data_IF_296662914463
#
_entry.id   IF_296662914463
#
_cell.length_a   1.000
_cell.length_b   1.000
_cell.length_c   1.000
_cell.angle_alpha   90.00
_cell.angle_beta   90.00
_cell.angle_gamma   90.00
#
_symmetry.space_group_name_H-M   'P 1'
#
loop_
_entity.id
_entity.type
_entity.pdbx_description
1 polymer ?
#
# COMPACT_ATOMS: atom_id res chain seq x y z
N UNK A 1 4.07 23.56 6.75
CA UNK A 1 3.87 22.84 5.52
C UNK A 1 3.46 21.62 5.64
N UNK A 2 2.61 21.18 4.46
CA UNK A 2 2.03 19.97 4.85
C UNK A 2 2.41 19.11 2.85
N UNK A 3 2.60 17.69 3.01
CA UNK A 3 2.59 16.61 1.76
C UNK A 3 1.42 16.15 1.96
N UNK A 4 0.22 16.60 0.99
CA UNK A 4 -0.55 15.30 1.15
C UNK A 4 -0.55 13.95 0.28
N UNK A 5 0.09 13.15 0.87
CA UNK A 5 0.52 11.93 -0.57
C UNK A 5 -1.14 11.04 -0.84
N UNK A 6 -1.19 11.43 -1.90
CA UNK A 6 -2.51 10.33 -2.55
C UNK A 6 -2.08 9.23 -3.20
N UNK A 7 -2.51 8.02 -3.35
CA UNK A 7 -2.79 7.08 -4.14
C UNK A 7 -1.95 7.05 -5.47
N UNK A 8 -2.52 8.06 -5.98
CA UNK A 8 -2.43 8.13 -7.47
C UNK A 8 -3.65 7.20 -8.42
N UNK A 9 -3.83 7.53 -9.79
CA UNK A 9 -4.96 6.91 -10.38
C UNK A 9 -4.93 7.70 -11.98
N UNK A 10 -4.99 6.47 -12.85
CA UNK A 10 -5.26 7.21 -14.16
C UNK A 10 -6.54 7.72 -14.45
N UNK A 11 -7.63 7.40 -13.63
CA UNK A 11 -9.05 8.47 -13.57
C UNK A 11 -8.66 9.79 -13.33
N UNK A 12 -9.01 11.01 -13.92
CA UNK A 12 -8.93 12.24 -13.87
C UNK A 12 -9.74 12.77 -12.87
N UNK A 13 -10.92 11.94 -12.65
CA UNK A 13 -11.81 12.42 -11.34
C UNK A 13 -10.91 11.92 -10.02
N UNK A 14 -10.04 11.52 -9.88
CA UNK A 14 -8.94 11.15 -8.75
C UNK A 14 -8.28 12.22 -8.61
N UNK A 15 -7.41 12.69 -9.41
CA UNK A 15 -6.84 14.14 -9.62
C UNK A 15 -7.91 15.41 -9.37
N UNK A 16 -8.84 14.96 -9.72
CA UNK A 16 -9.78 16.66 -9.53
C UNK A 16 -9.93 16.65 -8.12
N UNK A 17 -10.02 15.19 -7.59
CA UNK A 17 -10.83 14.94 -6.02
C UNK A 17 -9.85 15.30 -4.94
N UNK A 18 -8.13 15.19 -5.23
CA UNK A 18 -6.85 15.16 -4.99
C UNK A 18 -6.14 16.47 -4.80
N UNK A 19 -6.86 17.90 -6.09
CA UNK A 19 -6.72 18.68 -6.00
C UNK A 19 -7.49 19.66 -5.17
N UNK A 20 -8.95 19.30 -5.09
CA UNK A 20 -9.74 19.29 -4.60
C UNK A 20 -9.28 20.13 -2.85
N UNK A 21 -9.19 18.69 -2.99
CA UNK A 21 -8.91 18.38 -1.19
C UNK A 21 -7.49 19.43 -1.04
N UNK A 22 -6.57 19.45 -1.71
CA UNK A 22 -5.66 19.74 -1.61
C UNK A 22 -5.71 21.37 -1.00
N UNK A 23 -6.78 22.22 -2.02
CA UNK A 23 -6.86 23.46 -1.89
C UNK A 23 -7.48 23.49 -0.70
N UNK A 24 -8.62 22.87 -0.48
CA UNK A 24 -9.99 22.93 0.57
C UNK A 24 -8.71 22.91 1.94
N UNK A 25 -7.59 22.22 1.78
CA UNK A 25 -7.13 21.69 3.57
C UNK A 25 -6.19 22.93 2.82
N UNK A 26 -5.32 23.71 2.52
CA UNK A 26 -5.01 24.79 2.29
C UNK A 26 -6.01 26.04 3.18
N UNK A 27 -7.03 26.17 2.39
CA UNK A 27 -7.69 27.11 3.14
C UNK A 27 -8.03 26.94 4.52
N UNK A 28 -8.28 25.88 5.44
CA UNK A 28 -8.67 25.37 6.34
C UNK A 28 -7.60 25.18 7.43
N UNK A 29 -6.61 25.34 6.98
CA UNK A 29 -5.34 25.71 8.46
C UNK A 29 -4.36 26.60 7.82
N UNK A 30 -4.49 26.73 6.82
CA UNK A 30 -3.52 28.91 6.23
C UNK A 30 -2.25 27.85 6.14
N UNK A 31 -2.14 26.23 5.82
CA UNK A 31 -0.78 26.14 5.65
C UNK A 31 -0.75 26.02 4.42
N UNK A 32 0.44 25.83 3.23
CA UNK A 32 0.59 25.45 2.21
C UNK A 32 0.82 23.72 1.90
N UNK A 33 -0.19 23.28 0.66
CA UNK A 33 -0.08 21.85 0.82
C UNK A 33 0.43 21.72 -0.74
N UNK A 34 1.91 20.51 -0.46
CA UNK A 34 2.08 20.44 -1.44
C UNK A 34 1.33 18.80 -2.02
N UNK A 35 1.29 18.45 -3.21
CA UNK A 35 0.33 17.42 -3.53
C UNK A 35 1.45 15.79 -4.14
N UNK A 36 1.66 14.91 -3.24
CA UNK A 36 2.53 13.79 -4.28
C UNK A 36 1.70 12.40 -4.60
N UNK A 37 2.27 12.05 -5.08
CA UNK A 37 1.27 10.65 -5.64
C UNK A 37 2.02 9.31 -5.68
N UNK A 38 1.94 8.43 -5.32
CA UNK A 38 2.46 7.10 -4.77
C UNK A 38 2.77 6.35 -6.50
N UNK A 39 1.41 6.64 -7.57
CA UNK A 39 1.60 6.02 -8.61
C UNK A 39 0.36 7.07 -10.09
N UNK A 40 1.23 6.45 -11.07
CA UNK A 40 0.15 7.00 -11.95
C UNK A 40 0.49 8.14 -12.26
N UNK A 41 0.65 9.36 -11.67
CA UNK A 41 0.61 10.52 -11.77
C UNK A 41 1.92 11.30 -11.04
N UNK A 42 2.01 12.91 -11.44
CA UNK A 42 2.89 13.44 -10.90
C UNK A 42 2.57 14.94 -10.34
N UNK A 43 3.31 15.46 -9.32
CA UNK A 43 4.56 15.32 -8.67
C UNK A 43 4.41 13.75 -7.95
N UNK A 44 6.10 13.26 -8.29
CA UNK A 44 5.54 11.59 -7.51
C UNK A 44 5.24 12.06 -6.08
N UNK A 45 5.45 10.93 -5.32
CA UNK A 45 5.63 10.62 -3.76
C UNK A 45 7.18 11.27 -3.29
N UNK A 46 7.96 11.10 -4.13
CA UNK A 46 9.13 10.93 -3.84
C UNK A 46 10.10 12.43 -3.98
N UNK A 47 9.79 12.86 -5.34
CA UNK A 47 9.74 14.47 -5.93
C UNK A 47 8.63 15.42 -4.85
N UNK A 48 8.15 15.12 -4.57
CA UNK A 48 7.01 16.06 -3.10
C UNK A 48 7.66 15.36 -1.94
N UNK A 49 8.22 14.75 -1.61
CA UNK A 49 8.98 14.62 -0.14
C UNK A 49 10.17 14.98 -0.26
N UNK A 50 11.12 15.23 -1.32
CA UNK A 50 12.45 15.90 -1.35
C UNK A 50 12.10 17.43 -1.42
N UNK A 51 11.11 18.17 -2.11
CA UNK A 51 10.72 19.44 -1.79
C UNK A 51 10.07 19.40 -0.81
N UNK A 52 9.63 18.69 -0.50
CA UNK A 52 9.02 19.36 1.71
C UNK A 52 10.44 19.51 2.20
N UNK A 53 11.16 17.83 2.29
CA UNK A 53 12.43 18.52 2.83
C UNK A 53 13.52 19.89 2.71
N UNK A 54 13.82 19.54 1.44
CA UNK A 54 14.05 20.89 1.06
C UNK A 54 14.03 22.20 1.58
N UNK A 55 12.30 22.21 2.02
CA UNK A 55 12.09 23.35 2.92
C UNK A 55 11.79 22.76 4.52
N UNK A 56 12.79 22.13 5.09
CA UNK A 56 13.03 21.42 6.14
C UNK A 56 12.23 20.83 6.82
N UNK A 57 11.14 19.82 5.85
CA UNK A 57 10.49 19.12 6.61
C UNK A 57 8.90 19.76 6.78
N UNK A 58 8.27 18.89 7.70
CA UNK A 58 6.67 19.20 7.32
C UNK A 58 5.96 18.04 7.73
N UNK A 59 4.73 17.77 8.07
CA UNK A 59 3.52 16.71 8.00
C UNK A 59 3.25 16.04 6.63
N UNK A 60 3.06 15.10 7.15
CA UNK A 60 3.00 14.26 5.66
C UNK A 60 1.92 13.57 5.60
N UNK A 61 0.10 14.00 5.28
CA UNK A 61 -0.89 13.43 5.47
C UNK A 61 -1.29 12.28 3.99
N UNK A 62 -1.24 10.93 4.39
CA UNK A 62 -1.86 10.02 3.73
C UNK A 62 -3.05 10.11 3.40
N UNK A 63 -3.55 10.60 1.91
CA UNK A 63 -4.95 10.50 1.76
C UNK A 63 -5.31 9.23 1.02
N UNK A 64 -5.20 8.30 2.20
CA UNK A 64 -5.53 6.80 1.86
C UNK A 64 -7.02 6.11 3.16
N UNK A 65 -7.33 5.96 2.68
CA UNK A 65 -8.67 5.14 3.48
C UNK A 65 -8.45 4.60 4.71
N UNK A 66 -7.38 3.10 4.20
CA UNK A 66 -6.72 2.50 5.29
C UNK A 66 -5.40 2.39 5.27
N UNK A 67 -4.88 2.08 6.95
CA UNK A 67 -3.53 1.73 6.32
C UNK A 67 -2.75 0.32 5.64
N UNK A 68 -2.91 0.17 4.66
CA UNK A 68 -2.00 -1.02 4.17
C UNK A 68 -0.57 -0.34 3.80
N UNK A 69 -0.46 -1.78 2.62
CA UNK A 69 1.15 -1.59 2.12
C UNK A 69 1.97 -0.46 1.38
N UNK A 70 0.71 0.65 0.91
CA UNK A 70 1.55 2.21 0.52
C UNK A 70 1.76 2.91 1.55
N UNK A 71 0.99 2.80 3.01
CA UNK A 71 1.31 3.85 3.73
C UNK A 71 2.28 3.05 4.68
N UNK A 72 3.06 1.73 4.84
CA UNK A 72 3.88 1.02 5.49
C UNK A 72 5.36 0.69 4.99
N UNK A 73 5.37 1.08 3.76
CA UNK A 73 6.23 0.42 2.50
C UNK A 73 6.45 1.93 1.94
N UNK A 74 5.58 1.93 0.96
CA UNK A 74 6.12 3.62 0.48
C UNK A 74 6.48 4.91 0.70
N UNK A 75 5.35 5.19 1.62
CA UNK A 75 5.53 6.75 2.31
C UNK A 75 6.76 6.41 2.86
N UNK A 76 7.51 5.17 3.75
CA UNK A 76 8.48 6.04 4.50
C UNK A 76 9.84 5.59 3.56
N UNK A 77 9.34 4.99 2.72
CA UNK A 77 11.06 4.64 1.93
C UNK A 77 11.13 6.10 0.97
N UNK A 78 10.18 6.90 0.60
CA UNK A 78 10.10 7.78 -0.07
C UNK A 78 10.54 9.27 1.07
N UNK A 79 9.81 8.99 2.41
CA UNK A 79 10.69 9.84 3.62
C UNK A 79 12.32 9.67 4.13
N UNK A 80 12.38 8.56 3.71
CA UNK A 80 14.02 8.12 4.15
C UNK A 80 14.61 8.72 3.19
N UNK A 81 14.39 8.88 2.27
CA UNK A 81 15.25 9.09 0.45
C UNK A 81 15.45 10.51 1.10
N UNK A 82 14.52 10.97 1.29
CA UNK A 82 14.47 12.37 1.44
C UNK A 82 15.31 12.68 2.46
N UNK A 83 15.51 12.20 3.88
CA UNK A 83 16.30 12.64 4.89
C UNK A 83 17.30 12.10 4.45
N UNK A 84 17.99 11.30 3.53
CA UNK A 84 19.57 11.04 3.48
C UNK A 84 19.79 11.83 2.68
N UNK A 85 19.24 12.23 1.72
CA UNK A 85 19.65 13.92 1.32
C UNK A 85 19.86 15.22 1.78
N UNK A 86 19.05 15.29 2.55
CA UNK A 86 18.17 16.29 3.57
C UNK A 86 18.37 15.77 5.30
N UNK A 87 19.48 15.92 5.67
CA UNK A 87 19.60 14.68 7.14
C UNK A 87 18.89 15.63 8.37
N UNK A 88 18.95 17.10 8.20
CA UNK A 88 18.26 17.94 9.44
C UNK A 88 16.52 17.90 8.83
N UNK A 89 16.03 17.74 7.79
CA UNK A 89 14.64 18.07 7.56
C UNK A 89 13.57 16.83 8.65
N UNK A 90 12.57 17.00 9.26
CA UNK A 90 11.75 16.57 10.20
C UNK A 90 10.47 16.25 9.25
N UNK A 91 9.89 14.90 9.35
CA UNK A 91 8.78 14.85 8.80
C UNK A 91 7.94 14.12 9.98
N UNK A 92 6.76 14.49 9.95
CA UNK A 92 5.60 13.97 10.87
C UNK A 92 4.57 13.54 10.32
N UNK A 93 4.54 11.90 10.03
CA UNK A 93 3.96 10.90 9.40
C UNK A 93 2.49 10.87 9.90
N UNK A 94 1.69 11.64 9.52
CA UNK A 94 -0.01 11.21 10.28
C UNK A 94 -0.58 9.90 9.64
N UNK A 95 -1.26 9.94 10.78
CA UNK A 95 -2.09 8.62 10.40
C UNK A 95 -3.16 8.54 8.85
N UNK A 96 -3.84 7.26 8.34
CA UNK A 96 -4.73 7.59 7.02
C UNK A 96 -5.88 8.06 7.78
N UNK A 97 -6.40 8.05 6.65
CA UNK A 97 -8.30 8.65 7.11
C UNK A 97 -8.50 7.64 8.45
N UNK A 98 -8.79 6.10 7.89
CA UNK A 98 -8.70 5.17 8.64
C UNK A 98 -10.62 5.14 9.76
N UNK A 99 -10.40 4.95 11.05
CA UNK A 99 -11.70 5.05 11.98
C UNK A 99 -11.84 6.38 12.22
N UNK A 100 -11.60 7.60 11.33
CA UNK A 100 -12.17 9.17 11.99
C UNK A 100 -13.69 9.09 12.54
N UNK A 101 -13.89 10.04 12.96
CA UNK A 101 -14.83 10.47 13.83
C UNK A 101 -15.91 11.12 13.14
N UNK A 102 -15.66 12.10 12.08
CA UNK A 102 -16.03 12.55 10.65
C UNK A 102 -16.70 11.36 9.78
N UNK A 103 -15.64 10.51 9.51
CA UNK A 103 -16.32 9.39 8.79
C UNK A 103 -17.47 8.27 9.47
N UNK A 104 -17.34 8.36 10.57
CA UNK A 104 -18.77 7.65 11.25
C UNK A 104 -19.89 8.56 10.98
N UNK A 105 -19.32 9.86 11.72
CA UNK A 105 -20.81 10.91 11.48
C UNK A 105 -21.54 11.15 10.35
N UNK A 106 -19.90 10.88 9.15
CA UNK A 106 -20.89 11.21 7.60
C UNK A 106 -21.95 9.75 7.40
N UNK A 107 -21.86 8.64 7.61
CA UNK A 107 -22.26 7.76 7.35
C UNK A 107 -23.68 7.56 8.58
N UNK A 108 -23.26 7.76 9.97
CA UNK A 108 -24.70 8.32 10.43
C UNK A 108 -25.44 9.02 9.93
N UNK A 109 -25.01 10.62 9.30
CA UNK A 109 -26.05 11.51 8.69
C UNK A 109 -26.80 10.81 8.04
N UNK A 110 -25.76 10.60 6.66
CA UNK A 110 -26.45 9.45 5.43
C UNK A 110 -27.63 8.56 6.06
N UNK A 111 -27.63 7.86 6.86
CA UNK A 111 -28.44 6.43 7.54
C UNK A 111 -29.91 7.13 8.51
N UNK A 112 -28.84 8.35 8.53
CA UNK A 112 -30.46 9.51 9.61
C UNK A 112 -31.22 9.75 8.61
N UNK A 113 -31.03 10.30 7.28
CA UNK A 113 -31.60 11.03 6.26
C UNK A 113 -32.81 10.52 5.53
N UNK A 114 -32.34 8.82 5.29
CA UNK A 114 -33.04 7.95 5.20
C UNK A 114 -33.89 7.31 6.09
N UNK A 115 -33.93 7.38 7.07
CA UNK A 115 -34.75 6.91 7.93
C UNK A 115 -34.37 5.60 8.51
N UNK A 116 -33.04 5.27 8.58
CA UNK A 116 -32.50 4.12 9.30
C UNK A 116 -32.72 3.71 10.80
N UNK A 117 -33.50 3.04 10.81
CA UNK A 117 -33.95 2.19 12.39
C UNK A 117 -33.00 0.82 12.48
N UNK A 118 -32.92 0.37 13.67
CA UNK A 118 -32.64 -1.05 13.99
C UNK A 118 -33.16 -1.89 13.56
N UNK A 119 -34.03 -2.20 13.03
CA UNK A 119 -35.13 -2.87 12.47
C UNK A 119 -33.85 -2.97 10.53
N UNK A 120 -33.21 -2.43 10.49
CA UNK A 120 -32.89 -2.18 9.17
C UNK A 120 -31.21 -2.26 8.79
N UNK A 121 -30.61 -2.56 8.31
CA UNK A 121 -29.40 -3.41 8.11
C UNK A 121 -27.90 -2.55 7.46
N UNK A 122 -27.24 -2.78 7.59
CA UNK A 122 -26.14 -1.63 6.58
C UNK A 122 -24.44 -2.74 6.22
N UNK A 123 -24.69 -2.94 5.41
CA UNK A 123 -22.68 -3.59 5.06
C UNK A 123 -21.90 -2.29 4.30
N UNK A 124 -20.78 -2.21 5.15
CA UNK A 124 -19.79 -1.18 4.53
C UNK A 124 -18.65 -2.31 3.54
N UNK A 125 -18.59 -1.58 2.20
CA UNK A 125 -18.29 -1.79 1.44
C UNK A 125 -16.80 -1.11 1.35
N UNK A 126 -15.88 -1.74 1.66
CA UNK A 126 -13.89 -1.20 1.87
C UNK A 126 -13.64 -2.21 0.20
N UNK A 127 -12.91 -2.01 0.44
CA UNK A 127 -11.28 -2.36 -1.19
C UNK A 127 -11.33 -3.46 -0.28
N UNK A 128 -10.66 -3.85 0.81
CA UNK A 128 -10.16 -4.98 0.93
C UNK A 128 -8.65 -5.30 0.89
N UNK A 129 -7.33 -5.96 1.26
CA UNK A 129 -6.05 -5.99 0.53
C UNK A 129 -5.39 -7.13 1.50
N UNK A 130 -3.97 -7.55 1.53
CA UNK A 130 -3.68 -8.38 2.17
C UNK A 130 -2.97 -8.13 3.08
N UNK A 131 -3.37 -7.02 3.76
CA UNK A 131 -2.90 -6.32 4.98
C UNK A 131 -4.14 -6.63 6.43
N UNK A 132 -4.14 -7.54 6.89
CA UNK A 132 -5.31 -7.53 8.26
C UNK A 132 -5.51 -6.77 8.93
N UNK A 133 -4.75 -5.58 9.60
CA UNK A 133 -4.40 -4.51 9.97
C UNK A 133 -5.43 -3.59 9.48
N UNK A 134 -4.98 -3.57 8.43
CA UNK A 134 -5.94 -2.52 7.50
C UNK A 134 -7.29 -3.05 7.54
N UNK A 135 -7.74 -4.17 7.20
CA UNK A 135 -8.83 -4.83 7.16
C UNK A 135 -9.47 -4.54 8.72
N UNK A 136 -8.90 -5.28 9.99
CA UNK A 136 -9.36 -4.71 11.18
C UNK A 136 -9.77 -3.42 11.20
N UNK A 137 -9.31 -2.74 10.72
CA UNK A 137 -9.22 -1.21 10.91
C UNK A 137 -10.85 -0.86 10.52
N UNK A 138 -11.07 -1.52 9.05
CA UNK A 138 -12.08 -1.53 8.16
C UNK A 138 -13.36 -2.03 9.13
N UNK A 139 -13.20 -3.23 9.56
CA UNK A 139 -14.37 -3.73 10.40
C UNK A 139 -14.08 -3.32 11.54
N UNK A 140 -13.57 -2.25 12.50
CA UNK A 140 -13.49 -1.57 13.32
C UNK A 140 -14.63 -0.14 13.09
N UNK A 141 -14.15 0.24 11.76
CA UNK A 141 -14.82 1.67 11.11
C UNK A 141 -16.48 0.82 11.17
N UNK A 142 -16.49 0.07 10.78
CA UNK A 142 -18.04 -0.96 10.69
C UNK A 142 -18.97 -0.58 11.96
N UNK A 143 -18.22 -1.57 13.04
CA UNK A 143 -18.47 -1.52 14.37
C UNK A 143 -19.09 0.00 14.91
N UNK A 144 -17.78 1.14 14.60
CA UNK A 144 -18.56 2.14 15.17
C UNK A 144 -19.23 3.01 14.91
N UNK A 145 -19.49 2.79 13.39
CA UNK A 145 -21.22 2.68 12.88
C UNK A 145 -22.55 2.10 13.30
N UNK A 146 -22.16 1.27 13.53
CA UNK A 146 -23.45 0.21 14.30
C UNK A 146 -23.48 1.17 15.40
N UNK A 147 -22.40 1.32 16.51
CA UNK A 147 -22.54 1.52 17.87
C UNK A 147 -23.48 3.03 17.81
N UNK A 148 -22.75 3.91 16.34
CA UNK A 148 -23.66 5.43 16.26
C UNK A 148 -25.05 5.71 16.10
N UNK A 149 -24.99 4.01 15.35
CA UNK A 149 -26.64 4.39 14.69
C UNK A 149 -27.58 3.87 14.91
N UNK A 150 -27.28 2.40 16.30
CA UNK A 150 -28.17 1.82 16.24
C UNK A 150 -28.43 0.25 14.79
N UNK A 151 -28.15 0.86 14.02
CA UNK A 151 -28.31 0.14 12.69
C UNK A 151 -26.96 -0.86 12.62
N UNK A 152 -27.25 -2.28 12.85
CA UNK A 152 -26.72 -3.41 12.50
C UNK A 152 -25.55 -3.43 11.22
N UNK A 153 -24.30 -3.06 11.44
CA UNK A 153 -22.99 -2.99 9.69
C UNK A 153 -22.68 -3.92 10.08
N UNK A 154 -22.51 -5.25 9.01
CA UNK A 154 -21.28 -5.42 8.72
C UNK A 154 -20.06 -5.30 7.81
N UNK A 155 -18.78 -5.03 7.98
CA UNK A 155 -17.80 -4.88 7.11
C UNK A 155 -17.99 -5.81 5.89
N UNK A 156 -17.50 -5.64 4.54
CA UNK A 156 -17.30 -6.48 3.46
C UNK A 156 -16.48 -5.71 2.76
N UNK A 157 -15.53 -6.52 2.33
CA UNK A 157 -14.48 -6.28 1.16
C UNK A 157 -14.34 -6.47 -0.03
N UNK A 158 -14.18 -6.17 -0.87
CA UNK A 158 -14.19 -6.04 -2.96
C UNK A 158 -13.38 -7.12 -3.25
N UNK A 159 -12.32 -6.96 -2.56
CA UNK A 159 -10.77 -7.83 -2.84
C UNK A 159 -10.05 -7.97 -1.92
N UNK A 160 -9.45 -9.39 -2.21
CA UNK A 160 -8.37 -9.56 -1.31
C UNK A 160 -8.76 -10.22 -0.13
N UNK A 161 -9.86 -9.81 0.53
CA UNK A 161 -10.38 -10.17 2.20
C UNK A 161 -11.59 -10.49 2.25
N UNK A 162 -12.25 -11.08 3.29
CA UNK A 162 -13.24 -11.70 3.33
C UNK A 162 -13.85 -10.97 5.23
N UNK A 163 -15.14 -10.79 4.90
CA UNK A 163 -16.15 -11.56 4.23
C UNK A 163 -16.33 -10.58 2.95
N UNK A 164 -16.80 -11.43 1.40
CA UNK A 164 -17.48 -10.63 0.41
C UNK A 164 -18.31 -9.65 0.58
N UNK A 165 -18.50 -9.10 -0.37
CA UNK A 165 -19.96 -8.30 0.08
C UNK A 165 -21.55 -9.40 -0.04
N UNK A 166 -21.05 -10.39 -0.89
CA UNK A 166 -22.46 -11.20 -0.77
C UNK A 166 -22.31 -11.85 0.17
N UNK A 167 -21.03 -12.49 1.20
CA UNK A 167 -21.21 -13.10 2.72
C UNK A 167 -21.93 -12.40 3.27
N UNK A 168 -21.32 -10.94 3.57
CA UNK A 168 -21.81 -10.13 4.15
C UNK A 168 -23.23 -9.86 4.21
N UNK A 169 -23.93 -9.62 2.80
CA UNK A 169 -25.68 -9.49 3.11
C UNK A 169 -25.97 -11.02 3.79
N UNK A 170 -25.37 -12.00 2.98
CA UNK A 170 -25.94 -13.76 4.11
C UNK A 170 -25.49 -13.40 5.47
N UNK A 171 -24.98 -12.90 6.05
CA UNK A 171 -24.17 -12.81 7.31
C UNK A 171 -25.73 -12.17 7.85
N UNK A 172 -26.16 -11.03 7.37
CA UNK A 172 -26.77 -9.47 7.73
C UNK A 172 -28.31 -10.39 7.62
N UNK A 173 -28.22 -11.02 6.29
CA UNK A 173 -29.67 -11.65 6.29
C UNK A 173 -30.69 -12.54 7.12
N UNK A 174 -29.34 -13.36 8.54
CA UNK A 174 -29.87 -13.66 9.75
C UNK A 174 -30.59 -12.77 10.74
N UNK A 175 -30.32 -11.74 10.90
CA UNK A 175 -31.36 -10.51 11.35
C UNK A 175 -32.46 -10.28 10.81
N UNK A 176 -33.02 -10.74 9.74
CA UNK A 176 -34.30 -10.25 8.79
C UNK A 176 -34.16 -9.06 9.04
N UNK A 177 -33.27 -7.91 8.24
CA UNK A 177 -33.73 -6.78 8.32
C UNK A 177 -34.76 -6.20 7.29
N UNK A 178 -35.01 -5.30 7.38
CA UNK A 178 -36.58 -5.14 6.79
C UNK A 178 -36.11 -4.43 5.69
N UNK A 179 -34.32 -3.18 5.25
CA UNK A 179 -33.92 -2.55 4.24
C UNK A 179 -32.73 -2.91 4.60
N UNK A 180 -31.50 -3.07 3.46
CA UNK A 180 -30.40 -2.84 3.78
C UNK A 180 -29.37 -2.19 2.90
N UNK A 181 -28.91 -1.22 3.76
CA UNK A 181 -28.42 -0.24 2.67
C UNK A 181 -26.55 -0.65 2.63
N UNK A 182 -25.88 -0.34 1.11
CA UNK A 182 -24.82 -0.62 1.58
C UNK A 182 -24.19 0.88 1.67
N UNK A 183 -23.07 1.07 1.78
CA UNK A 183 -22.02 1.85 2.31
C UNK A 183 -20.79 1.99 1.63
N UNK A 184 -20.91 2.75 0.38
CA UNK A 184 -19.88 2.73 -0.35
C UNK A 184 -18.27 2.84 -0.05
N UNK A 185 -17.43 2.64 1.01
CA UNK A 185 -16.69 3.33 2.09
C UNK A 185 -15.23 3.61 1.18
N UNK A 186 -15.79 3.80 -0.30
CA UNK A 186 -14.72 3.93 -1.38
C UNK A 186 -14.43 5.95 -1.56
N UNK A 187 -13.61 5.96 -2.38
CA UNK A 187 -13.87 7.33 -3.18
C UNK A 187 -14.54 7.50 -3.64
N UNK A 188 -14.66 6.84 -4.95
CA UNK A 188 -15.71 6.53 -6.42
C UNK A 188 -16.59 5.09 -6.46
N UNK A 189 -17.38 5.50 -7.10
CA UNK A 189 -18.35 4.10 -6.82
C UNK A 189 -17.63 3.00 -7.44
N UNK A 190 -17.76 1.88 -7.40
CA UNK A 190 -16.55 0.72 -7.77
C UNK A 190 -18.09 -0.47 -9.01
N UNK A 191 -17.20 -1.06 -9.68
CA UNK A 191 -18.26 -2.25 -10.69
C UNK A 191 -18.92 -3.14 -9.23
N UNK A 192 -18.53 -3.16 -8.15
CA UNK A 192 -18.77 -4.43 -7.29
C UNK A 192 -20.31 -4.15 -6.66
N UNK A 193 -20.60 -2.80 -6.73
CA UNK A 193 -21.95 -1.65 -6.42
C UNK A 193 -23.17 -2.36 -7.15
N UNK A 194 -22.35 -2.10 -8.71
CA UNK A 194 -23.25 -2.09 -9.81
C UNK A 194 -23.94 -3.11 -9.60
N UNK A 195 -22.94 -4.20 -9.86
CA UNK A 195 -23.07 -6.11 -9.77
C UNK A 195 -23.93 -6.62 -8.90
N UNK A 196 -24.09 -6.16 -7.12
CA UNK A 196 -24.68 -5.91 -6.00
C UNK A 196 -26.12 -5.81 -6.33
N UNK A 197 -26.54 -4.30 -7.28
CA UNK A 197 -27.90 -4.11 -7.09
C UNK A 197 -28.34 -4.98 -8.08
N UNK A 198 -28.20 -5.94 -8.87
CA UNK A 198 -29.43 -6.54 -9.41
C UNK A 198 -29.43 -8.35 -8.92
N UNK A 199 -28.67 -8.54 -8.10
CA UNK A 199 -28.28 -10.28 -7.61
C UNK A 199 -28.89 -10.67 -6.43
N UNK A 200 -29.66 -9.23 -5.14
CA UNK A 200 -29.72 -9.24 -4.22
C UNK A 200 -31.65 -9.36 -4.17
N UNK A 201 -31.79 -10.56 -5.09
CA UNK A 201 -33.35 -10.57 -5.26
C UNK A 201 -33.96 -11.26 -4.08
N UNK A 202 -35.15 -10.41 -3.48
CA UNK A 202 -35.22 -10.73 -2.13
C UNK A 202 -35.42 -10.03 -0.89
N UNK A 203 -34.21 -8.63 -1.23
CA UNK A 203 -34.06 -7.77 0.04
C UNK A 203 -34.12 -6.58 -0.82
N UNK A 204 -34.81 -5.53 0.55
CA UNK A 204 -34.87 -4.14 -0.21
C UNK A 204 -33.28 -3.56 0.09
N UNK A 205 -32.69 -3.38 -0.98
CA UNK A 205 -31.52 -2.59 -1.41
C UNK A 205 -31.12 -1.47 -1.53
N UNK A 206 -30.69 -0.50 -0.70
CA UNK A 206 -30.52 0.93 -1.09
C UNK A 206 -29.06 0.97 -1.22
N UNK A 207 -28.52 1.82 -1.97
CA UNK A 207 -26.87 1.63 -2.24
C UNK A 207 -26.56 3.69 -2.03
N UNK A 208 -26.13 3.95 -1.11
CA UNK A 208 -25.62 5.53 -0.54
C UNK A 208 -24.72 5.76 -1.31
N UNK A 209 -24.37 7.27 -1.72
CA UNK A 209 -23.49 8.17 -2.45
C UNK A 209 -21.51 7.13 -1.74
N UNK A 210 -21.07 7.36 -2.67
CA UNK A 210 -19.57 7.24 -2.03
C UNK A 210 -19.22 7.97 -1.21
N UNK A 211 -18.09 8.01 -0.85
CA UNK A 211 -16.96 9.25 -0.14
C UNK A 211 -16.84 10.72 -0.58
N UNK A 212 -16.35 10.84 -2.06
CA UNK A 212 -16.10 11.21 -2.72
C UNK A 212 -16.82 12.80 -2.70
N UNK A 213 -16.38 14.20 -2.32
CA UNK A 213 -16.82 15.30 -3.12
C UNK A 213 -17.88 15.55 -0.92
N UNK A 214 -17.65 15.15 -0.10
CA UNK A 214 -17.58 15.17 1.51
C UNK A 214 -17.29 15.90 1.99
N UNK A 215 -17.64 16.79 2.61
CA UNK A 215 -17.11 17.65 3.91
C UNK A 215 -15.94 16.78 4.30
N UNK A 216 -16.21 15.56 5.27
CA UNK A 216 -16.03 14.73 5.77
C UNK A 216 -14.50 14.67 5.99
N UNK A 217 -14.57 14.13 4.44
CA UNK A 217 -12.90 14.17 4.26
C UNK A 217 -12.27 14.87 4.53
N UNK A 218 -12.17 16.35 4.33
CA UNK A 218 -11.22 17.32 4.76
C UNK A 218 -11.27 17.53 6.26
N UNK A 219 -12.50 17.26 6.86
CA UNK A 219 -12.81 17.18 8.31
C UNK A 219 -11.42 15.94 8.75
N UNK A 220 -11.77 15.26 8.71
CA UNK A 220 -10.67 13.85 8.61
C UNK A 220 -9.29 14.38 8.31
N UNK A 221 -8.80 15.32 7.32
CA UNK A 221 -7.72 15.16 7.18
C UNK A 221 -6.90 16.03 7.61
N UNK A 222 -7.86 17.34 8.22
CA UNK A 222 -7.91 18.58 9.30
C UNK A 222 -7.63 17.54 10.43
N UNK A 223 -8.48 17.08 11.17
CA UNK A 223 -7.93 16.05 12.65
C UNK A 223 -6.88 15.69 12.40
N UNK A 224 -6.30 14.79 11.33
CA UNK A 224 -5.32 13.47 11.46
C UNK A 224 -3.89 14.62 11.18
N UNK A 225 -4.23 15.99 11.00
CA UNK A 225 -3.38 17.11 10.81
C UNK A 225 -2.89 17.33 12.51
N UNK A 226 -4.23 17.78 12.61
CA UNK A 226 -3.75 18.05 14.27
C UNK A 226 -3.32 16.79 15.48
N UNK A 227 -3.80 15.66 14.78
CA UNK A 227 -3.12 14.91 15.73
C UNK A 227 -1.98 14.43 15.48
N UNK A 228 -1.19 14.65 14.66
CA UNK A 228 -0.05 14.77 13.97
C UNK A 228 0.90 15.79 15.03
N UNK A 229 0.56 16.75 14.93
CA UNK A 229 1.40 18.01 15.82
C UNK A 229 0.72 17.64 17.25
N UNK A 230 -0.12 16.97 17.79
CA UNK A 230 0.14 16.66 19.14
C UNK A 230 1.05 15.50 19.67
N UNK A 231 1.71 14.98 18.53
CA UNK A 231 2.40 13.82 18.86
C UNK A 231 1.66 12.16 18.84
N UNK A 232 0.14 12.19 18.23
CA UNK A 232 -0.30 11.70 17.39
C UNK A 232 0.50 10.55 16.44
N UNK A 233 0.99 9.63 16.63
CA UNK A 233 1.63 8.71 15.43
C UNK A 233 0.80 7.71 14.67
N UNK A 234 1.63 7.70 13.57
CA UNK A 234 1.10 6.41 12.60
C UNK A 234 0.73 5.25 13.22
N UNK A 235 -0.17 4.04 13.33
CA UNK A 235 0.32 3.08 13.63
C UNK A 235 1.32 2.28 13.35
N UNK A 236 2.00 2.93 11.71
CA UNK A 236 3.48 2.60 11.60
C UNK A 236 4.63 2.49 12.38
N UNK A 237 4.96 3.31 13.58
CA UNK A 237 5.92 3.32 14.40
C UNK A 237 5.37 2.03 15.44
N UNK A 238 4.10 1.47 15.20
CA UNK A 238 4.34 0.81 16.29
C UNK A 238 3.37 -1.11 15.32
N UNK A 239 3.21 -0.84 13.94
CA UNK A 239 3.04 -1.40 13.13
C UNK A 239 3.30 -2.83 13.13
N UNK A 240 2.28 -3.47 12.44
CA UNK A 240 2.30 -5.50 12.24
C UNK A 240 3.37 -5.98 11.64
N UNK A 241 4.44 -5.08 11.09
CA UNK A 241 5.44 -6.01 10.96
C UNK A 241 6.18 -6.32 12.14
N UNK A 242 6.02 -6.06 13.29
CA UNK A 242 6.69 -5.91 14.64
C UNK A 242 6.41 -7.61 15.08
N UNK A 243 5.16 -8.30 14.44
CA UNK A 243 4.06 -9.64 15.59
C UNK A 243 3.75 -10.45 14.10
N UNK A 244 4.02 -11.13 13.76
CA UNK A 244 3.41 -11.76 13.10
C UNK A 244 2.28 -12.95 13.65
N UNK A 245 1.12 -12.72 12.48
CA UNK A 245 -0.45 -13.07 12.97
C UNK A 245 -0.63 -14.42 11.40
N UNK A 246 -0.10 -15.63 12.03
CA UNK A 246 -0.24 -16.72 11.53
C UNK A 246 -0.14 -16.89 9.47
N UNK A 247 -1.30 -17.32 8.97
CA UNK A 247 -0.89 -16.78 7.25
C UNK A 247 -0.75 -15.84 6.92
N UNK A 248 -0.87 -15.04 7.60
CA UNK A 248 -0.59 -13.49 7.10
C UNK A 248 0.94 -12.35 7.28
N UNK A 249 1.50 -13.65 8.15
CA UNK A 249 3.01 -13.16 8.37
C UNK A 249 3.98 -12.89 7.18
N UNK A 250 4.61 -11.54 6.46
CA UNK A 250 5.22 -11.72 6.02
C UNK A 250 6.26 -12.66 5.49
N UNK A 251 7.03 -13.26 4.80
CA UNK A 251 7.96 -14.27 4.78
C UNK A 251 9.44 -13.60 5.43
N UNK A 252 10.06 -14.41 6.51
CA UNK A 252 11.06 -13.62 7.36
C UNK A 252 12.40 -12.80 6.13
N UNK A 253 12.50 -13.49 5.42
CA UNK A 253 13.50 -13.21 4.54
C UNK A 253 13.80 -11.89 3.77
N UNK A 254 12.37 -11.39 2.92
CA UNK A 254 12.08 -10.55 2.05
C UNK A 254 12.30 -8.99 3.17
N UNK A 255 12.22 -9.50 4.59
CA UNK A 255 11.96 -8.02 5.25
C UNK A 255 14.02 -8.05 5.56
N UNK A 256 14.44 -9.41 5.90
CA UNK A 256 15.90 -9.47 6.71
C UNK A 256 16.57 -8.74 5.01
N UNK A 257 16.47 -9.33 4.17
CA UNK A 257 16.98 -8.50 2.73
C UNK A 257 16.81 -7.17 2.62
N UNK A 258 16.16 -6.79 2.62
CA UNK A 258 15.54 -4.97 2.68
C UNK A 258 16.51 -4.47 4.00
N UNK A 259 16.21 -5.18 5.14
CA UNK A 259 16.95 -4.55 6.25
C UNK A 259 18.40 -4.39 6.11
N UNK A 260 18.99 -5.80 5.79
CA UNK A 260 20.48 -5.66 5.63
C UNK A 260 21.14 -4.76 3.97
N UNK A 261 20.18 -4.45 2.71
CA UNK A 261 20.30 -3.49 1.79
C UNK A 261 20.39 -2.10 2.16
N UNK A 262 19.39 -1.76 3.25
CA UNK A 262 18.94 -0.38 3.84
C UNK A 262 20.50 -0.61 4.86
N UNK A 263 20.96 -1.51 5.76
CA UNK A 263 22.33 -1.43 6.77
C UNK A 263 23.25 -1.48 5.92
N UNK A 264 23.12 -1.55 4.83
CA UNK A 264 24.77 -1.72 4.31
C UNK A 264 24.15 -0.31 3.63
N UNK A 265 23.74 0.00 2.87
CA UNK A 265 23.38 1.67 2.69
C UNK A 265 23.80 2.81 3.75
N UNK A 266 23.30 2.23 4.55
CA UNK A 266 23.36 3.36 5.88
C UNK A 266 24.55 3.51 6.70
N UNK A 267 25.01 2.18 6.78
CA UNK A 267 26.57 2.87 7.47
C UNK A 267 27.99 2.45 6.81
N UNK A 268 27.80 2.80 6.03
CA UNK A 268 29.07 3.01 4.80
C UNK A 268 29.29 4.25 4.54
N UNK A 269 29.58 5.90 5.24
CA UNK A 269 29.44 6.76 4.43
C UNK A 269 30.99 6.91 3.90
N UNK A 270 31.27 6.77 2.97
CA UNK A 270 33.00 7.38 2.48
C UNK A 270 34.07 7.13 3.05
N UNK A 271 34.43 5.78 2.86
CA UNK A 271 36.16 5.48 2.10
C UNK A 271 36.27 4.19 2.71
N UNK A 272 35.93 3.19 1.10
CA UNK A 272 36.90 2.23 1.13
C UNK A 272 37.13 1.76 -0.63
N UNK A 273 38.33 1.46 -0.69
CA UNK A 273 38.47 1.50 -2.14
C UNK A 273 38.94 0.16 -2.70
N UNK A 274 37.57 -0.57 -2.77
CA UNK A 274 37.16 -1.87 -3.46
C UNK A 274 36.15 -2.10 -4.10
N UNK A 275 36.07 -2.11 -5.17
CA UNK A 275 34.57 -3.46 -6.63
C UNK A 275 33.52 -2.89 -6.61
N UNK A 276 32.96 -3.34 -7.37
CA UNK A 276 31.34 -3.37 -7.28
C UNK A 276 30.70 -4.59 -6.35
N UNK A 277 29.64 -4.24 -5.70
CA UNK A 277 28.29 -4.74 -5.05
C UNK A 277 27.49 -4.68 -5.76
N UNK A 278 27.38 -6.41 -6.18
CA UNK A 278 25.63 -6.85 -6.62
C UNK A 278 24.39 -7.38 -6.07
N UNK A 279 23.65 -7.12 -5.81
CA UNK A 279 22.88 -8.19 -5.27
C UNK A 279 21.51 -8.79 -6.74
N UNK A 280 21.45 -9.63 -6.37
CA UNK A 280 20.67 -10.97 -7.34
C UNK A 280 19.50 -10.92 -6.85
N UNK A 281 18.05 -10.56 -6.71
CA UNK A 281 17.16 -11.29 -6.57
C UNK A 281 16.19 -11.80 -7.42
N UNK A 282 16.21 -13.05 -6.80
CA UNK A 282 15.20 -14.35 -7.87
C UNK A 282 13.89 -14.43 -7.61
N UNK A 283 13.05 -14.03 -7.99
CA UNK A 283 11.90 -14.74 -8.38
C UNK A 283 11.34 -15.89 -7.80
N UNK A 284 10.69 -15.98 -6.77
CA UNK A 284 10.29 -17.71 -6.27
C UNK A 284 8.61 -18.11 -6.00
N UNK A 285 7.77 -17.04 -7.10
CA UNK A 285 6.79 -16.90 -6.88
C UNK A 285 6.81 -18.21 -7.63
N UNK A 286 4.97 -18.60 -7.30
CA UNK A 286 4.90 -20.04 -8.17
C UNK A 286 4.93 -20.07 -9.59
N UNK A 287 4.75 -19.32 -10.57
CA UNK A 287 4.89 -19.46 -12.17
C UNK A 287 6.56 -19.59 -12.07
N UNK A 288 7.13 -19.00 -11.13
CA UNK A 288 8.76 -19.06 -11.29
C UNK A 288 8.96 -20.53 -11.00
N UNK A 289 8.92 -20.61 -9.84
CA UNK A 289 9.09 -22.40 -9.28
C UNK A 289 8.27 -23.41 -9.78
N UNK A 290 7.48 -23.86 -10.82
CA UNK A 290 7.22 -24.54 -11.91
C UNK A 290 8.00 -24.50 -12.87
N UNK A 291 8.66 -23.31 -13.15
CA UNK A 291 9.51 -23.21 -14.05
C UNK A 291 11.07 -23.44 -13.75
N UNK A 292 11.42 -24.05 -12.81
CA UNK A 292 12.33 -24.30 -11.66
C UNK A 292 13.37 -23.77 -11.09
N UNK A 293 12.69 -22.12 -10.90
CA UNK A 293 13.24 -21.14 -10.28
C UNK A 293 14.22 -22.02 -8.81
N UNK A 294 14.23 -23.42 -7.55
CA UNK A 294 14.47 -23.72 -7.30
C UNK A 294 15.50 -24.46 -7.66
N UNK A 295 15.66 -24.53 -8.48
CA UNK A 295 16.75 -25.60 -8.92
C UNK A 295 18.23 -24.79 -9.61
N UNK A 296 17.60 -23.20 -10.11
CA UNK A 296 18.15 -22.56 -10.01
C UNK A 296 18.94 -21.73 -9.01
N UNK A 297 18.29 -21.56 -8.11
CA UNK A 297 18.85 -20.98 -6.57
C UNK A 297 20.08 -21.90 -6.27
N UNK A 298 19.55 -23.04 -6.00
CA UNK A 298 20.81 -23.60 -5.62
C UNK A 298 22.14 -23.66 -6.67
N UNK A 299 21.97 -23.44 -7.65
CA UNK A 299 22.98 -23.14 -8.75
C UNK A 299 23.66 -22.41 -8.25
N UNK A 300 22.92 -21.02 -8.14
CA UNK A 300 23.87 -20.29 -8.09
C UNK A 300 24.18 -19.44 -6.56
N UNK A 301 23.57 -20.43 -5.41
CA UNK A 301 24.70 -20.50 -4.36
C UNK A 301 25.61 -20.73 -4.37
N UNK A 302 25.33 -21.89 -4.65
CA UNK A 302 26.89 -23.11 -5.17
C UNK A 302 28.25 -22.04 -5.72
N UNK A 303 28.02 -21.59 -7.03
CA UNK A 303 28.11 -21.11 -7.91
C UNK A 303 28.82 -19.38 -7.96
N UNK A 304 28.34 -18.92 -6.83
CA UNK A 304 28.32 -17.46 -6.33
C UNK A 304 29.06 -17.19 -4.93
N UNK A 305 29.18 -18.68 -4.41
CA UNK A 305 29.81 -18.78 -2.79
C UNK A 305 31.05 -18.20 -2.71
N UNK A 306 32.23 -17.72 -3.44
CA UNK A 306 33.48 -17.40 -3.77
C UNK A 306 33.63 -16.11 -3.93
N UNK A 307 31.96 -15.49 -4.15
CA UNK A 307 31.68 -13.86 -4.97
C UNK A 307 31.15 -13.35 -3.57
N UNK A 308 31.11 -13.57 -2.45
CA UNK A 308 29.97 -13.61 -1.43
C UNK A 308 30.55 -12.00 -0.58
N UNK A 309 31.16 -11.75 -0.65
CA UNK A 309 31.71 -10.05 -0.20
C UNK A 309 31.22 -9.41 -1.09
N UNK A 310 30.95 -9.55 -2.69
CA UNK A 310 30.51 -8.93 -3.32
C UNK A 310 29.54 -8.80 -4.78
N UNK A 311 29.05 -10.17 -4.35
CA UNK A 311 27.88 -10.54 -4.67
C UNK A 311 26.42 -11.02 -3.61
N UNK A 312 25.52 -10.41 -3.45
CA UNK A 312 24.36 -10.87 -2.49
C UNK A 312 23.43 -11.92 -3.54
N UNK A 313 23.53 -13.05 -3.28
CA UNK A 313 21.87 -13.61 -3.59
C UNK A 313 20.73 -13.41 -2.67
N UNK A 314 19.36 -13.35 -3.22
CA UNK A 314 17.98 -12.94 -2.19
C UNK A 314 17.10 -13.74 -2.94
N UNK A 315 16.49 -14.88 -2.24
CA UNK A 315 15.31 -15.75 -3.37
C UNK A 315 14.45 -13.99 -2.62
N UNK A 316 13.42 -14.22 -3.53
CA UNK A 316 12.26 -13.30 -3.19
C UNK A 316 10.90 -13.83 -3.67
N UNK A 317 9.76 -12.94 -2.84
CA UNK A 317 8.62 -13.61 -3.75
C UNK A 317 8.55 -13.18 -5.21
N UNK A 318 6.92 -13.12 -5.56
CA UNK A 318 6.83 -13.04 -7.01
C UNK A 318 7.44 -11.35 -7.20
N UNK A 319 7.99 -11.15 -8.50
CA UNK A 319 8.13 -9.90 -8.89
C UNK A 319 7.47 -9.35 -10.20
N UNK A 320 6.16 -9.82 -10.14
CA UNK A 320 5.00 -9.30 -11.16
C UNK A 320 5.00 -9.85 -12.50
N UNK A 321 6.27 -10.40 -12.89
CA UNK A 321 6.84 -10.82 -14.51
C UNK A 321 6.21 -12.22 -14.70
N UNK A 322 5.45 -13.14 -14.62
CA UNK A 322 4.72 -14.10 -14.86
C UNK A 322 4.38 -14.57 -16.44
N UNK A 323 5.30 -15.35 -16.53
CA UNK A 323 4.70 -16.52 -17.66
C UNK A 323 6.79 -15.99 -18.47
N UNK A 324 7.55 -15.16 -17.45
CA UNK A 324 9.00 -14.66 -18.20
C UNK A 324 9.94 -15.42 -17.14
N UNK A 325 9.51 -16.49 -16.70
CA UNK A 325 10.19 -17.48 -15.09
C UNK A 325 10.98 -18.35 -15.88
N UNK A 326 12.35 -18.51 -14.67
CA UNK A 326 12.66 -18.03 -13.71
C UNK A 326 13.39 -16.42 -14.06
N UNK A 327 12.61 -15.47 -12.99
CA UNK A 327 13.22 -14.35 -13.31
C UNK A 327 14.27 -13.79 -12.20
N UNK A 328 15.14 -12.96 -12.67
CA UNK A 328 16.58 -12.67 -11.78
C UNK A 328 16.56 -11.05 -11.90
N UNK A 329 17.02 -9.91 -10.71
CA UNK A 329 16.94 -8.67 -10.83
C UNK A 329 18.44 -8.51 -10.41
N UNK A 330 19.64 -7.84 -11.18
CA UNK A 330 20.62 -7.53 -10.75
C UNK A 330 20.65 -5.70 -10.55
N UNK A 331 20.97 -5.46 -9.38
CA UNK A 331 21.06 -4.06 -8.71
C UNK A 331 22.44 -3.59 -7.99
N UNK A 332 23.03 -2.72 -8.42
CA UNK A 332 22.35 -1.55 -8.63
C UNK A 332 21.28 -1.08 -10.20
N UNK A 333 22.40 -2.35 -11.44
CA UNK A 333 21.87 -1.44 -12.62
C UNK A 333 20.49 -1.76 -13.20
N UNK A 334 19.71 -2.36 -12.31
CA UNK A 334 18.29 -3.02 -12.53
C UNK A 334 18.04 -3.29 -13.38
N UNK A 335 19.29 -4.23 -14.18
CA UNK A 335 18.89 -5.84 -15.33
C UNK A 335 17.99 -6.51 -14.62
N UNK A 336 17.10 -7.05 -15.74
CA UNK A 336 15.90 -8.17 -15.18
C UNK A 336 16.18 -9.14 -16.43
N UNK A 337 16.52 -10.02 -15.91
CA UNK A 337 17.20 -11.42 -16.68
C UNK A 337 16.01 -12.52 -16.70
N UNK A 338 15.25 -12.99 -17.57
CA UNK A 338 14.17 -14.14 -17.43
C UNK A 338 14.38 -15.54 -18.43
N UNK A 339 13.56 -16.45 -17.84
CA UNK A 339 13.65 -17.47 -18.71
C UNK A 339 15.02 -18.53 -18.53
N UNK A 340 15.79 -18.11 -16.96
CA UNK A 340 17.13 -18.82 -16.47
C UNK A 340 16.93 -20.11 -16.11
N UNK A 341 17.66 -20.71 -16.10
CA UNK A 341 18.29 -22.44 -15.96
C UNK A 341 18.87 -21.98 -15.10
N UNK A 342 19.56 -23.52 -14.72
CA UNK A 342 21.09 -23.95 -13.98
C UNK A 342 21.75 -23.71 -14.72
N UNK A 343 21.94 -23.92 -16.09
CA UNK A 343 22.92 -23.70 -17.06
C UNK A 343 23.32 -22.43 -16.96
N UNK A 344 22.16 -21.45 -16.99
CA UNK A 344 22.94 -19.71 -17.07
C UNK A 344 23.34 -19.54 -15.88
N UNK A 345 23.60 -19.95 -14.86
CA UNK A 345 24.10 -19.94 -13.71
C UNK A 345 25.64 -18.93 -13.90
N UNK A 346 26.64 -20.15 -14.56
CA UNK A 346 28.25 -19.77 -14.89
C UNK A 346 28.12 -18.66 -16.50
N UNK A 347 27.42 -18.36 -17.20
CA UNK A 347 27.62 -17.84 -18.43
C UNK A 347 27.27 -15.80 -17.69
N UNK A 348 26.05 -15.98 -16.43
CA UNK A 348 25.36 -14.63 -16.19
C UNK A 348 26.45 -14.37 -15.55
N UNK A 349 27.08 -15.56 -14.25
CA UNK A 349 28.36 -14.92 -13.60
C UNK A 349 29.53 -14.59 -14.26
N UNK A 350 29.84 -15.12 -15.33
CA UNK A 350 30.83 -14.31 -16.12
C UNK A 350 30.99 -13.14 -17.01
N UNK A 351 29.37 -12.45 -17.22
CA UNK A 351 28.95 -11.86 -18.31
C UNK A 351 29.34 -10.69 -17.27
N UNK A 352 28.02 -10.57 -16.39
CA UNK A 352 27.56 -9.71 -15.22
C UNK A 352 28.17 -9.28 -14.07
N UNK A 353 28.99 -10.39 -13.54
CA UNK A 353 29.21 -10.15 -12.10
C UNK A 353 30.68 -10.19 -12.39
N UNK A 354 31.54 -10.56 -13.00
CA UNK A 354 33.06 -10.58 -13.28
C UNK A 354 33.58 -9.66 -14.13
N UNK A 355 32.30 -9.65 -15.62
CA UNK A 355 32.38 -8.98 -16.46
C UNK A 355 32.02 -7.42 -16.51
N UNK A 356 31.26 -7.03 -16.29
CA UNK A 356 30.59 -5.88 -15.98
C UNK A 356 29.36 -6.04 -16.89
N UNK A 357 29.13 -6.51 -18.18
CA UNK A 357 28.49 -6.69 -18.91
C UNK A 357 27.08 -7.30 -18.87
N UNK A 358 26.13 -7.24 -19.34
CA UNK A 358 24.96 -7.66 -19.34
C UNK A 358 24.79 -8.92 -20.20
N UNK A 359 24.14 -9.89 -19.36
CA UNK A 359 23.90 -11.34 -20.72
C UNK A 359 22.87 -11.09 -20.90
N UNK A 360 23.34 -10.80 -22.43
CA UNK A 360 21.98 -10.42 -23.30
C UNK A 360 21.13 -11.42 -23.58
N UNK A 361 21.55 -12.96 -23.89
CA UNK A 361 21.15 -14.03 -23.95
C UNK A 361 19.35 -14.37 -23.06
N UNK A 362 20.15 -13.37 -22.15
CA UNK A 362 18.23 -13.48 -21.22
C UNK A 362 18.00 -12.35 -20.22
N UNK A 363 18.61 -11.63 -21.06
CA UNK A 363 17.58 -10.08 -20.77
C UNK A 363 15.94 -9.72 -21.25
N UNK A 364 15.82 -9.42 -20.51
CA UNK A 364 14.13 -8.46 -20.83
C UNK A 364 13.73 -7.26 -20.96
N UNK A 365 14.86 -6.48 -19.91
CA UNK A 365 14.88 -5.40 -19.87
C UNK A 365 15.58 -4.49 -18.74
N UNK A 366 15.97 -3.14 -18.75
CA UNK A 366 16.56 -2.76 -17.85
C UNK A 366 15.41 -1.70 -17.25
N UNK A 367 15.49 -1.20 -16.27
CA UNK A 367 14.54 -0.85 -15.03
C UNK A 367 14.57 0.44 -14.30
#
# INVERSE_FOLDING_TARGET
MILLAAHGSPDPRAQALAQGLRKGLERRLGEEVLLGFIEHQSPTLLESALELARRGGGVVLPLLLLGAGHLKADLPLALEAARVRYPKARFLLARPLGTHPALVALWAERLGRRGATPEDGAVLVLRGGTDPGANAEGAALARLIEEKTGVPTVPAYAAKARPTPREALLRLAALRPRRVFLLPHLFFRGVVEERLRGRAAGLDLEVLPPLMGHPALLEALEGRYREALEGGYAPCDTCRFRFPLGRFAPRREAQIAGLRALRHALFAPGRHPHGPFIHLLLCTGEDCRERGALGLLRRLEEDLRDLGPLVQLTPTPCLSRCGKGPVLIAYPEGVVYGGLSPEDALPLRKAHLEGGEVYREKLLEVI
#
